data_IF_010653232032
#
_entry.id   IF_010653232032
#
_cell.length_a   1.000
_cell.length_b   1.000
_cell.length_c   1.000
_cell.angle_alpha   90.00
_cell.angle_beta   90.00
_cell.angle_gamma   90.00
#
_symmetry.space_group_name_H-M   'P 1'
#
loop_
_entity.id
_entity.type
_entity.pdbx_description
1 polymer ?
#
# COMPACT_ATOMS: atom_id res chain seq x y z
N UNK A 1 -2.48 -14.47 -27.40
CA UNK A 1 -3.02 -13.52 -28.30
C UNK A 1 -3.67 -14.45 -29.49
N UNK A 2 -3.19 -16.04 -29.97
CA UNK A 2 -3.92 -16.61 -30.56
C UNK A 2 -5.44 -17.02 -30.72
N UNK A 3 -5.43 -17.53 -29.14
CA UNK A 3 -6.68 -18.05 -28.59
C UNK A 3 -7.65 -16.96 -28.51
N UNK A 4 -7.24 -15.91 -28.51
CA UNK A 4 -8.94 -14.51 -28.67
C UNK A 4 -9.19 -14.43 -30.27
N UNK A 5 -8.53 -14.38 -31.15
CA UNK A 5 -8.10 -14.84 -32.42
C UNK A 5 -8.82 -15.52 -32.72
N UNK A 6 -9.29 -16.64 -32.41
CA UNK A 6 -10.37 -17.97 -32.55
C UNK A 6 -11.56 -17.69 -31.83
N UNK A 7 -11.94 -16.68 -31.24
CA UNK A 7 -13.10 -16.62 -30.64
C UNK A 7 -12.73 -16.99 -29.03
N UNK A 8 -11.99 -17.07 -28.27
CA UNK A 8 -11.86 -16.82 -27.04
C UNK A 8 -12.19 -15.91 -26.50
N UNK A 9 -12.17 -16.25 -24.86
CA UNK A 9 -12.56 -14.70 -23.84
C UNK A 9 -11.02 -14.33 -22.85
N UNK A 10 -11.03 -13.74 -22.44
CA UNK A 10 -9.36 -13.31 -21.56
C UNK A 10 -10.27 -13.93 -20.03
N UNK A 11 -11.60 -14.32 -19.85
CA UNK A 11 -11.51 -14.60 -18.96
C UNK A 11 -12.04 -16.35 -19.23
N UNK A 12 -11.79 -16.87 -20.02
CA UNK A 12 -11.45 -17.93 -20.37
C UNK A 12 -10.25 -18.90 -19.62
N UNK A 13 -9.12 -17.71 -19.47
CA UNK A 13 -7.80 -18.24 -19.02
C UNK A 13 -7.94 -17.76 -17.58
N UNK A 14 -6.81 -18.70 -17.15
CA UNK A 14 -6.14 -18.26 -15.71
C UNK A 14 -4.66 -18.77 -15.63
N UNK A 15 -4.36 -17.81 -15.07
CA UNK A 15 -2.76 -18.21 -14.99
C UNK A 15 -2.31 -17.70 -13.49
N UNK A 16 -1.80 -19.50 -13.02
CA UNK A 16 -1.42 -19.62 -12.37
C UNK A 16 -0.10 -19.61 -11.34
N UNK A 17 -0.04 -19.05 -10.17
CA UNK A 17 1.34 -18.85 -9.73
C UNK A 17 1.33 -19.44 -8.20
N UNK A 18 3.06 -20.09 -8.06
CA UNK A 18 3.22 -20.61 -6.51
C UNK A 18 3.21 -19.77 -5.64
N UNK A 19 4.10 -18.46 -5.59
CA UNK A 19 4.23 -17.54 -4.57
C UNK A 19 4.00 -15.76 -5.28
N UNK A 20 3.37 -15.53 -4.52
CA UNK A 20 2.84 -13.40 -4.54
C UNK A 20 4.19 -13.12 -5.07
N UNK A 21 5.35 -13.15 -5.19
CA UNK A 21 6.38 -12.25 -5.86
C UNK A 21 6.00 -12.84 -7.30
N UNK A 22 5.68 -13.66 -7.91
CA UNK A 22 6.28 -14.36 -9.28
C UNK A 22 4.73 -13.05 -9.96
N UNK A 23 3.44 -13.23 -9.05
CA UNK A 23 2.36 -12.39 -9.24
C UNK A 23 2.82 -10.87 -9.64
N UNK A 24 3.62 -10.63 -8.99
CA UNK A 24 3.79 -8.73 -9.35
C UNK A 24 4.67 -8.79 -10.43
N UNK A 25 5.58 -9.48 -10.74
CA UNK A 25 5.91 -9.74 -12.60
C UNK A 25 5.20 -9.53 -13.21
N UNK A 26 4.33 -10.64 -13.33
CA UNK A 26 3.59 -10.75 -14.42
C UNK A 26 2.15 -9.85 -14.56
N UNK A 27 1.47 -9.45 -13.47
CA UNK A 27 0.84 -8.02 -13.35
C UNK A 27 1.57 -6.74 -14.33
N UNK A 28 2.94 -6.35 -13.64
CA UNK A 28 3.47 -5.35 -14.41
C UNK A 28 3.58 -5.90 -16.05
N UNK A 29 3.85 -6.85 -16.17
CA UNK A 29 3.75 -7.15 -17.39
C UNK A 29 2.24 -7.16 -18.53
N UNK A 30 1.71 -7.68 -17.90
CA UNK A 30 0.02 -7.24 -18.37
C UNK A 30 -0.20 -6.10 -17.84
N UNK A 31 0.07 -4.98 -17.33
CA UNK A 31 0.07 -3.97 -17.51
C UNK A 31 0.86 -3.09 -18.40
N UNK A 32 1.89 -3.32 -18.62
CA UNK A 32 2.61 -2.72 -20.28
C UNK A 32 2.18 -3.12 -21.56
N UNK A 33 1.68 -4.20 -21.10
CA UNK A 33 0.64 -4.79 -22.92
C UNK A 33 -0.21 -3.88 -22.39
N UNK A 34 -1.44 -3.76 -22.14
CA UNK A 34 -2.93 -3.47 -21.72
C UNK A 34 -3.34 -4.11 -21.83
N UNK A 35 -3.16 -5.41 -21.01
CA UNK A 35 -4.41 -6.72 -21.03
C UNK A 35 -4.41 -6.98 -19.60
N UNK A 36 -6.03 -6.52 -19.65
CA UNK A 36 -6.79 -6.85 -18.93
C UNK A 36 -6.98 -7.87 -17.72
N UNK A 37 -6.84 -7.93 -16.34
CA UNK A 37 -6.64 -8.87 -15.57
C UNK A 37 -7.47 -9.09 -13.98
N UNK A 38 -7.86 -10.12 -13.97
CA UNK A 38 -8.33 -10.36 -11.97
C UNK A 38 -7.52 -11.17 -11.66
N UNK A 39 -7.62 -10.61 -10.46
CA UNK A 39 -7.29 -11.60 -9.18
C UNK A 39 -7.88 -11.76 -7.82
N UNK A 40 -8.24 -12.49 -7.25
CA UNK A 40 -8.79 -12.51 -6.14
C UNK A 40 -7.73 -12.13 -4.73
N UNK A 41 -6.65 -12.36 -4.80
CA UNK A 41 -5.64 -12.45 -3.88
C UNK A 41 -5.60 -11.22 -4.00
N UNK A 42 -5.56 -10.82 -2.57
CA UNK A 42 -5.16 -9.22 -2.38
C UNK A 42 -3.93 -8.24 -3.44
N UNK A 43 -3.98 -7.96 -4.66
CA UNK A 43 -2.59 -7.84 -5.40
C UNK A 43 -2.33 -6.58 -5.08
N UNK A 44 -3.07 -6.17 -4.17
CA UNK A 44 -2.45 -4.42 -3.20
C UNK A 44 -1.72 -5.15 -2.31
N UNK A 45 -1.05 -6.15 -1.88
CA UNK A 45 0.46 -6.60 -1.18
C UNK A 45 1.13 -7.20 -2.30
N UNK A 46 0.79 -7.21 -3.21
CA UNK A 46 1.69 -7.81 -4.97
C UNK A 46 2.32 -6.67 -5.53
N UNK A 47 1.50 -5.39 -5.49
CA UNK A 47 2.27 -4.30 -6.25
C UNK A 47 2.84 -2.99 -5.84
N UNK A 48 2.01 -3.06 -4.69
CA UNK A 48 2.27 -1.49 -4.03
C UNK A 48 2.96 -1.82 -2.60
N UNK A 49 2.91 -3.02 -2.21
CA UNK A 49 3.78 -3.03 -0.53
C UNK A 49 3.15 -2.35 0.57
N UNK A 50 3.72 -2.23 1.77
CA UNK A 50 3.68 -1.59 2.83
C UNK A 50 3.92 -0.36 2.57
N UNK A 51 5.22 0.22 2.18
CA UNK A 51 5.59 1.52 1.12
C UNK A 51 4.40 2.26 0.53
N UNK A 52 4.01 2.02 -0.29
CA UNK A 52 2.77 2.28 -1.17
C UNK A 52 1.49 2.72 -0.11
N UNK A 53 0.88 2.28 0.84
CA UNK A 53 -0.09 2.11 1.85
C UNK A 53 -0.28 2.55 2.40
N UNK A 54 1.26 3.13 3.22
CA UNK A 54 1.77 3.99 3.86
C UNK A 54 2.21 5.48 3.08
N UNK A 55 2.40 5.88 2.12
CA UNK A 55 2.62 7.09 1.69
C UNK A 55 0.83 7.24 1.31
N UNK A 56 0.13 6.66 0.87
CA UNK A 56 -1.50 6.89 0.47
C UNK A 56 -2.13 7.33 1.85
N UNK A 57 -2.25 6.89 2.88
CA UNK A 57 -2.63 7.03 3.89
C UNK A 57 -1.87 8.87 4.93
N UNK A 58 -0.71 8.58 4.99
CA UNK A 58 -0.19 9.63 4.53
C UNK A 58 -0.77 10.93 3.71
N UNK A 59 -0.47 10.93 2.46
CA UNK A 59 -1.26 11.52 1.78
C UNK A 59 -2.94 12.32 2.06
N UNK A 60 -3.41 11.09 2.55
CA UNK A 60 -4.91 11.26 2.85
C UNK A 60 -5.21 11.99 3.69
N UNK A 61 -4.68 12.13 5.33
CA UNK A 61 -4.71 12.23 6.46
C UNK A 61 -3.85 13.70 6.41
N UNK A 62 -2.90 14.31 5.56
CA UNK A 62 -2.25 15.28 5.33
C UNK A 62 -2.99 16.26 4.35
N UNK A 63 -4.06 15.89 3.35
CA UNK A 63 -5.38 16.53 2.95
C UNK A 63 -6.36 16.82 3.55
N UNK A 64 -6.54 15.64 4.35
CA UNK A 64 -7.81 15.82 5.10
C UNK A 64 -9.09 14.72 4.64
N UNK A 65 -8.63 14.15 4.08
CA UNK A 65 -9.75 13.46 3.40
C UNK A 65 -8.55 11.46 4.12
N UNK A 66 -9.12 11.32 5.20
CA UNK A 66 -8.63 10.06 5.63
C UNK A 66 -9.92 8.79 5.58
N UNK A 67 -9.29 8.00 4.97
CA UNK A 67 -10.14 6.77 5.17
C UNK A 67 -9.91 6.34 6.58
N UNK A 68 -10.88 5.52 7.05
CA UNK A 68 -10.94 4.74 8.46
C UNK A 68 -9.75 4.16 9.25
N UNK A 69 -9.09 3.29 7.91
CA UNK A 69 -7.77 2.24 8.53
C UNK A 69 -6.42 3.12 8.57
N UNK A 70 -6.48 4.30 7.84
CA UNK A 70 -5.44 5.30 7.62
C UNK A 70 -4.65 5.86 8.86
N UNK A 71 -5.34 5.98 10.39
CA UNK A 71 -4.55 6.44 11.23
C UNK A 71 -3.98 5.60 12.34
N UNK A 72 -4.79 4.32 11.82
CA UNK A 72 -4.21 2.86 12.23
C UNK A 72 -2.69 2.35 11.92
N UNK A 73 -3.03 2.39 10.44
CA UNK A 73 -1.73 2.10 9.57
C UNK A 73 -0.33 2.78 9.62
N UNK A 74 -0.76 4.52 10.10
CA UNK A 74 0.85 5.52 10.45
C UNK A 74 0.70 5.48 11.80
N UNK A 75 -0.43 5.35 12.37
CA UNK A 75 0.05 6.32 14.07
C UNK A 75 1.30 5.90 14.34
N UNK A 76 2.21 4.63 14.33
CA UNK A 76 3.51 4.18 14.89
C UNK A 76 4.31 3.84 13.38
N UNK A 77 4.11 4.18 12.70
CA UNK A 77 5.16 4.47 11.61
C UNK A 77 5.66 5.70 10.76
N UNK A 78 6.48 6.04 11.55
CA UNK A 78 7.69 6.12 12.04
C UNK A 78 6.74 5.28 13.62
N UNK A 79 8.06 4.72 13.90
CA UNK A 79 7.87 3.94 15.51
C UNK A 79 7.83 5.47 16.86
N UNK A 80 6.65 5.62 17.07
CA UNK A 80 6.16 6.40 18.01
C UNK A 80 5.35 5.75 19.31
N UNK A 81 6.05 4.18 19.82
CA UNK A 81 5.42 3.83 20.54
C UNK A 81 3.83 3.93 21.24
N UNK A 82 3.02 4.17 20.30
CA UNK A 82 1.89 4.02 20.39
C UNK A 82 1.08 2.97 19.60
N UNK A 83 0.44 1.95 20.83
CA UNK A 83 -0.48 0.94 20.20
C UNK A 83 -1.06 1.40 19.22
N UNK A 84 -1.36 0.90 17.67
CA UNK A 84 -2.13 1.00 16.85
C UNK A 84 -4.01 0.88 17.30
N UNK A 85 -4.21 0.06 18.22
CA UNK A 85 -5.79 -0.45 18.56
C UNK A 85 -6.22 0.38 19.46
N UNK A 86 -5.18 1.11 20.15
CA UNK A 86 -5.87 2.63 20.88
C UNK A 86 -6.17 3.66 19.86
N UNK A 87 -6.31 3.91 18.67
CA UNK A 87 -6.51 4.69 17.59
C UNK A 87 -7.71 3.89 17.07
N UNK A 88 -8.22 2.91 17.10
CA UNK A 88 -9.41 2.17 16.41
C UNK A 88 -10.60 2.95 16.46
N UNK A 89 -11.04 3.05 14.74
CA UNK A 89 -12.07 4.30 14.96
C UNK A 89 -12.12 5.65 15.32
N UNK A 90 -10.73 6.07 15.79
CA UNK A 90 -10.51 7.20 16.18
C UNK A 90 -10.45 8.49 14.76
N UNK A 91 -11.07 9.59 15.07
CA UNK A 91 -10.73 10.53 13.79
C UNK A 91 -9.09 11.24 14.28
N UNK A 92 -8.84 11.59 12.69
CA UNK A 92 -7.64 12.23 13.06
C UNK A 92 -7.91 13.79 13.22
N UNK A 93 -7.79 13.98 14.53
CA UNK A 93 -8.14 15.02 15.70
C UNK A 93 -7.17 14.84 16.65
N UNK A 94 -6.21 15.85 17.03
CA UNK A 94 -5.15 15.97 18.08
C UNK A 94 -5.72 15.33 19.56
N UNK A 95 -6.86 16.02 20.00
CA UNK A 95 -7.11 15.63 20.92
C UNK A 95 -8.24 14.31 21.23
N UNK A 96 -8.67 14.43 20.39
CA UNK A 96 -9.35 12.87 20.60
C UNK A 96 -7.97 11.80 20.13
N UNK A 97 -7.22 11.74 19.28
CA UNK A 97 -6.13 10.86 19.70
C UNK A 97 -5.74 10.92 20.93
N UNK A 98 -5.37 11.93 21.79
CA UNK A 98 -4.89 12.02 22.78
C UNK A 98 -5.53 11.61 23.91
N UNK A 99 -6.49 11.80 23.66
CA UNK A 99 -7.83 11.12 24.78
C UNK A 99 -7.86 9.84 24.61
N UNK A 100 -7.85 9.09 23.44
CA UNK A 100 -7.75 7.95 23.12
C UNK A 100 -6.24 7.40 23.19
N UNK A 101 -5.51 7.57 23.57
CA UNK A 101 -4.09 7.19 23.92
C UNK A 101 -3.62 7.22 25.32
N UNK A 102 -4.50 7.96 25.76
CA UNK A 102 -4.14 8.50 27.29
C UNK A 102 -4.96 8.11 28.57
N UNK A 103 -6.32 7.35 28.26
CA UNK A 103 -7.39 6.87 28.93
C UNK A 103 -6.74 6.25 30.39
N UNK A 104 -6.12 5.59 29.99
CA UNK A 104 -4.96 4.77 31.31
C UNK A 104 -3.83 4.49 31.37
N UNK A 105 -3.09 5.62 31.11
CA UNK A 105 -2.10 5.94 30.93
C UNK A 105 -1.51 6.06 32.11
N UNK A 106 0.12 6.71 32.68
CA UNK A 106 0.51 6.73 33.61
C UNK A 106 0.74 8.33 33.36
N UNK A 107 0.97 9.61 34.39
CA UNK A 107 1.59 10.75 33.85
C UNK A 107 2.46 11.12 33.45
N UNK A 108 3.25 10.32 33.35
CA UNK A 108 4.87 10.66 32.69
C UNK A 108 4.87 9.93 31.31
N UNK A 109 3.90 8.55 31.08
CA UNK A 109 3.47 8.48 29.43
C UNK A 109 2.49 9.35 29.20
N UNK A 110 1.64 10.10 29.86
CA UNK A 110 0.70 11.05 29.51
C UNK A 110 1.83 12.39 28.72
N UNK A 111 2.44 12.83 29.46
CA UNK A 111 4.04 13.60 29.04
C UNK A 111 4.02 13.09 27.58
N UNK A 112 4.96 12.26 27.64
CA UNK A 112 5.50 11.44 26.24
C UNK A 112 4.57 11.31 24.88
N UNK A 113 3.18 10.99 25.37
CA UNK A 113 2.42 10.96 24.22
C UNK A 113 2.28 11.84 23.61
N UNK A 114 1.69 13.41 24.61
CA UNK A 114 1.24 14.60 24.23
C UNK A 114 2.35 14.94 23.33
N UNK A 115 3.39 14.81 23.80
CA UNK A 115 4.74 15.57 22.80
C UNK A 115 4.91 14.74 21.47
N UNK A 116 4.67 13.42 21.65
CA UNK A 116 5.16 12.57 20.44
C UNK A 116 3.27 13.16 19.36
N UNK A 117 2.39 13.16 19.60
CA UNK A 117 1.02 13.74 19.23
C UNK A 117 1.36 14.94 18.36
N UNK A 118 2.22 15.65 19.22
CA UNK A 118 2.54 17.42 18.71
C UNK A 118 3.30 17.09 17.83
N UNK A 119 4.50 16.68 17.45
CA UNK A 119 5.10 16.47 17.02
C UNK A 119 4.59 15.72 15.32
N UNK A 120 4.27 14.53 15.79
CA UNK A 120 4.02 14.10 14.44
C UNK A 120 2.39 15.00 13.68
N UNK A 121 1.80 15.76 14.61
CA UNK A 121 0.77 16.67 13.71
C UNK A 121 1.93 17.94 12.95
N UNK A 122 2.90 18.05 13.60
CA UNK A 122 3.73 19.38 13.01
C UNK A 122 4.25 18.60 11.27
N UNK A 123 4.59 17.18 11.73
CA UNK A 123 4.97 16.64 10.37
C UNK A 123 3.92 16.72 9.71
N UNK A 124 2.10 16.40 9.61
CA UNK A 124 1.69 16.08 8.84
C UNK A 124 1.37 17.75 8.61
N UNK A 125 1.62 18.92 9.40
CA UNK A 125 1.42 20.38 8.76
C UNK A 125 2.64 20.85 7.66
N UNK A 126 3.33 19.62 7.80
CA UNK A 126 4.75 19.99 6.98
C UNK A 126 4.09 19.72 5.33
N UNK A 127 3.65 18.00 5.76
CA UNK A 127 3.50 17.11 4.83
C UNK A 127 1.99 17.93 3.85
N UNK A 128 1.09 18.73 4.41
CA UNK A 128 0.15 19.55 3.62
C UNK A 128 0.59 20.20 2.84
N UNK A 129 1.78 20.80 2.79
CA UNK A 129 2.24 21.92 1.95
C UNK A 129 3.48 21.19 0.76
N UNK A 130 3.33 20.48 0.96
CA UNK A 130 4.15 19.21 -0.03
C UNK A 130 3.64 19.08 -0.90
N UNK A 131 3.80 19.17 -2.45
CA UNK A 131 3.05 19.19 -3.17
C UNK A 131 3.54 18.20 -4.36
N UNK A 132 4.80 18.48 -4.41
CA UNK A 132 5.60 17.20 -5.41
C UNK A 132 6.20 15.88 -5.03
N UNK A 133 5.56 14.46 -5.16
CA UNK A 133 5.08 13.36 -4.96
C UNK A 133 6.63 13.15 -4.46
N UNK A 134 8.45 13.16 -5.03
CA UNK A 134 9.22 12.62 -4.55
C UNK A 134 10.01 13.72 -3.18
N UNK A 135 9.52 15.11 -3.29
CA UNK A 135 9.68 15.35 -1.88
C UNK A 135 9.09 15.16 -0.76
N UNK A 136 7.82 14.92 -1.18
CA UNK A 136 6.65 14.26 0.36
C UNK A 136 7.56 12.97 0.70
N UNK A 137 7.65 11.91 -0.18
CA UNK A 137 7.79 10.44 0.07
C UNK A 137 9.35 10.71 0.58
N UNK A 138 10.33 11.44 0.24
CA UNK A 138 11.67 11.95 0.85
C UNK A 138 11.37 12.44 2.32
N UNK A 139 10.69 13.57 3.08
CA UNK A 139 10.39 14.38 4.01
C UNK A 139 10.26 13.13 4.93
N UNK A 140 8.60 11.91 4.52
CA UNK A 140 8.42 10.71 5.60
C UNK A 140 9.93 10.11 5.37
N UNK A 141 10.65 9.27 4.11
CA UNK A 141 11.69 8.52 5.06
C UNK A 141 12.80 9.19 5.23
N UNK A 142 13.29 10.41 5.04
CA UNK A 142 14.15 10.96 5.81
C UNK A 142 14.19 11.93 7.04
N UNK A 143 12.95 12.84 6.60
CA UNK A 143 12.88 13.53 7.67
C UNK A 143 11.86 13.33 9.14
N UNK A 144 10.84 12.32 8.43
CA UNK A 144 10.21 11.36 9.88
C UNK A 144 11.00 10.38 10.15
N UNK A 145 12.26 9.30 9.30
CA UNK A 145 12.86 8.68 9.89
C UNK A 145 12.16 6.90 9.59
N UNK A 146 11.00 7.31 8.53
CA UNK A 146 10.71 5.65 8.30
C UNK A 146 11.19 4.33 7.70
N UNK A 147 12.23 5.35 7.24
CA UNK A 147 12.99 4.11 6.28
C UNK A 147 13.81 3.24 7.51
N UNK A 148 14.31 4.01 8.10
CA UNK A 148 14.40 3.04 9.97
C UNK A 148 13.85 1.87 10.16
N UNK A 149 12.51 2.66 10.48
CA UNK A 149 11.36 1.84 10.89
C UNK A 149 10.81 0.79 9.99
N UNK A 150 10.70 0.33 8.74
CA UNK A 150 10.61 0.00 7.64
C UNK A 150 11.88 -1.45 7.75
N UNK A 151 12.95 -1.37 8.06
CA UNK A 151 14.05 -1.81 8.29
C UNK A 151 14.10 -2.66 10.05
N UNK A 152 13.22 -2.33 10.65
CA UNK A 152 12.91 -2.82 11.91
C UNK A 152 11.71 -3.46 12.18
N UNK A 153 10.82 -3.41 10.76
CA UNK A 153 9.83 -3.73 10.89
C UNK A 153 10.02 -5.22 10.08
N UNK A 154 10.87 -5.12 8.90
CA UNK A 154 11.32 -6.48 8.18
C UNK A 154 11.82 -7.19 8.96
N UNK A 155 13.26 -6.81 9.82
CA UNK A 155 13.88 -8.49 11.03
C UNK A 155 12.27 -8.70 11.63
N UNK A 156 11.50 -7.89 12.77
CA UNK A 156 10.67 -8.02 13.37
C UNK A 156 9.98 -9.23 12.64
N UNK A 157 9.83 -8.56 11.83
CA UNK A 157 8.25 -9.72 11.15
C UNK A 157 9.15 -10.64 10.33
N UNK A 158 10.15 -11.01 10.06
CA UNK A 158 11.00 -11.65 9.19
C UNK A 158 10.22 -11.96 7.47
N UNK A 159 10.16 -10.44 7.57
CA UNK A 159 10.18 -10.36 5.84
C UNK A 159 11.21 -10.20 5.41
N UNK A 160 11.44 -10.18 3.78
CA UNK A 160 12.89 -10.13 3.37
C UNK A 160 13.14 -8.40 3.07
N UNK A 161 13.62 -8.20 3.44
CA UNK A 161 14.69 -6.65 3.73
C UNK A 161 14.85 -5.89 2.03
N UNK A 162 15.35 -7.48 1.70
CA UNK A 162 15.40 -6.51 -0.08
C UNK A 162 14.41 -6.56 -0.50
N UNK A 163 13.32 -7.43 -0.49
CA UNK A 163 12.02 -7.04 -0.97
C UNK A 163 11.63 -5.80 -0.77
N UNK A 164 11.61 -5.11 0.72
CA UNK A 164 11.05 -4.02 1.28
C UNK A 164 12.41 -2.66 0.43
N UNK A 165 12.99 -2.84 0.47
CA UNK A 165 13.69 -2.13 -0.32
C UNK A 165 13.57 -1.79 -1.65
N UNK A 166 13.23 -3.07 -2.73
CA UNK A 166 12.76 -3.17 -4.06
C UNK A 166 11.92 -2.25 -4.09
N UNK A 167 10.78 -2.33 -3.12
CA UNK A 167 9.75 -1.82 -3.21
C UNK A 167 9.31 -0.39 -3.02
N UNK A 168 10.10 0.36 -2.03
CA UNK A 168 10.95 1.72 -1.67
C UNK A 168 11.27 2.08 -3.18
N UNK A 169 12.20 1.79 -3.40
CA UNK A 169 12.88 2.15 -4.98
C UNK A 169 12.08 2.25 -6.03
N UNK A 170 10.79 1.16 -6.25
CA UNK A 170 9.99 1.48 -6.98
C UNK A 170 9.21 2.45 -7.23
N UNK A 171 8.38 2.70 -5.76
CA UNK A 171 7.96 3.60 -5.42
C UNK A 171 8.84 5.32 -5.37
N UNK A 172 9.66 5.28 -5.25
CA UNK A 172 10.47 6.64 -5.43
C UNK A 172 10.93 6.91 -6.70
N UNK A 173 10.72 5.77 -7.57
CA UNK A 173 11.01 5.93 -9.19
C UNK A 173 9.77 6.12 -9.80
N UNK A 174 8.54 5.85 -9.45
CA UNK A 174 7.49 5.90 -10.21
C UNK A 174 7.18 7.45 -9.63
N UNK A 175 7.26 7.96 -8.42
CA UNK A 175 6.93 9.47 -8.05
C UNK A 175 7.84 10.16 -8.71
N UNK A 176 9.28 10.11 -9.52
CA UNK A 176 9.43 11.09 -10.27
C UNK A 176 8.74 11.20 -11.50
N UNK A 177 7.83 10.50 -12.28
CA UNK A 177 7.16 10.86 -13.27
C UNK A 177 5.80 11.69 -13.25
N UNK A 178 5.67 12.02 -11.88
CA UNK A 178 4.60 13.08 -11.78
C UNK A 178 5.05 14.54 -11.07
N UNK A 179 4.35 15.17 -11.50
CA UNK A 179 4.62 16.41 -10.84
C UNK A 179 4.24 17.05 -9.96
N UNK A 180 2.70 16.43 -9.29
CA UNK A 180 2.18 17.07 -8.35
C UNK A 180 1.22 15.50 -7.68
N UNK A 181 1.02 15.70 -6.61
CA UNK A 181 0.69 15.00 -5.43
C UNK A 181 -0.96 14.39 -6.02
N UNK A 182 -2.04 15.51 -6.56
CA UNK A 182 -3.20 15.28 -6.71
C UNK A 182 -2.72 14.34 -8.31
N UNK A 183 -1.84 14.46 -9.04
CA UNK A 183 -2.03 13.33 -10.48
C UNK A 183 -1.44 12.13 -10.01
N UNK A 184 -0.46 11.83 -8.80
CA UNK A 184 0.48 10.61 -8.48
C UNK A 184 -0.97 9.79 -7.49
N UNK A 185 -1.69 10.15 -6.82
CA UNK A 185 -2.67 10.04 -6.15
C UNK A 185 -3.50 9.47 -6.89
N UNK A 186 -4.16 10.04 -8.22
CA UNK A 186 -5.43 9.44 -8.90
C UNK A 186 -4.94 8.76 -9.68
N UNK A 187 -3.31 8.71 -9.98
CA UNK A 187 -2.95 7.40 -11.15
C UNK A 187 -2.89 5.85 -10.33
N UNK A 188 -2.62 6.04 -8.68
CA UNK A 188 -2.27 4.68 -7.69
C UNK A 188 -3.92 4.31 -7.64
N UNK A 189 -4.58 5.49 -7.73
CA UNK A 189 -6.36 5.20 -6.89
C UNK A 189 -6.97 4.44 -8.07
N UNK A 190 -6.31 4.96 -9.63
CA UNK A 190 -7.05 4.93 -10.85
C UNK A 190 -6.50 3.18 -11.18
N UNK A 191 -5.26 3.33 -10.68
CA UNK A 191 -4.96 1.65 -11.26
C UNK A 191 -5.38 0.44 -10.33
N UNK A 192 -5.41 0.84 -8.93
CA UNK A 192 -6.16 0.10 -7.75
C UNK A 192 -7.90 -0.51 -8.09
N UNK A 193 -8.60 0.33 -8.85
CA UNK A 193 -9.91 0.40 -9.08
C UNK A 193 -10.11 -0.48 -10.16
N UNK A 194 -9.22 -0.33 -10.90
CA UNK A 194 -9.27 -1.40 -12.63
C UNK A 194 -8.80 -2.70 -12.09
N UNK A 195 -8.07 -2.35 -10.97
CA UNK A 195 -7.24 -4.28 -10.90
C UNK A 195 -8.78 -4.64 -9.93
N UNK A 196 -9.82 -3.97 -9.64
CA UNK A 196 -10.63 -4.27 -8.42
C UNK A 196 -12.00 -4.73 -9.39
N UNK A 197 -12.00 -4.01 -10.26
CA UNK A 197 -13.60 -3.67 -11.08
C UNK A 197 -13.83 -4.52 -12.24
N UNK A 198 -12.76 -5.81 -12.79
CA UNK A 198 -12.94 -6.47 -14.49
C UNK A 198 -13.18 -7.96 -13.81
N UNK A 199 -14.07 -8.44 -13.08
CA UNK A 199 -14.17 -10.09 -12.84
C UNK A 199 -14.43 -10.80 -14.35
N UNK A 200 -14.87 -9.87 -15.17
CA UNK A 200 -15.29 -11.19 -16.52
C UNK A 200 -14.87 -10.25 -17.41
N UNK A 201 -13.65 -9.84 -17.75
CA UNK A 201 -13.09 -9.71 -19.36
C UNK A 201 -11.95 -9.66 -19.12
N UNK A 202 -11.27 -9.84 -18.25
CA UNK A 202 -9.65 -9.93 -18.11
C UNK A 202 -8.94 -11.62 -17.76
N UNK A 203 -7.82 -11.79 -17.84
CA UNK A 203 -7.08 -13.11 -17.13
C UNK A 203 -7.23 -13.36 -15.73
N UNK A 204 -7.55 -14.44 -15.16
CA UNK A 204 -7.66 -14.45 -14.01
C UNK A 204 -5.62 -14.87 -13.57
N UNK A 205 -6.12 -14.32 -12.36
CA UNK A 205 -4.54 -14.59 -11.68
C UNK A 205 -5.04 -15.37 -10.46
N UNK A 206 -4.00 -16.08 -10.31
CA UNK A 206 -4.29 -16.91 -8.50
C UNK A 206 -3.34 -17.81 -8.20
N UNK A 207 -2.97 -17.93 -6.86
CA UNK A 207 -2.04 -18.48 -6.63
C UNK A 207 -2.95 -20.05 -6.37
N UNK A 208 -2.33 -21.38 -6.86
CA UNK A 208 -2.40 -22.53 -6.59
C UNK A 208 -3.37 -22.88 -5.91
N UNK A 209 -3.85 -22.52 -4.66
CA UNK A 209 -4.36 -22.70 -3.21
C UNK A 209 -5.79 -21.31 -3.45
N UNK A 210 -5.44 -20.62 -3.72
CA UNK A 210 -6.87 -19.61 -4.32
C UNK A 210 -7.31 -19.97 -5.53
N UNK A 211 -7.02 -21.10 -6.46
CA UNK A 211 -7.65 -21.59 -7.43
C UNK A 211 -8.59 -22.55 -7.31
N UNK A 212 -7.93 -23.03 -5.82
CA UNK A 212 -8.88 -24.87 -5.91
C UNK A 212 -10.46 -24.41 -6.00
N UNK A 213 -10.90 -25.32 -6.49
CA UNK A 213 -12.38 -25.68 -6.91
C UNK A 213 -12.66 -24.78 -7.87
N UNK A 214 -12.05 -23.87 -8.81
CA UNK A 214 -12.24 -22.89 -9.57
C UNK A 214 -11.87 -23.94 -11.10
N UNK A 215 -12.93 -23.29 -12.43
CA UNK A 215 -11.94 -24.22 -13.44
C UNK A 215 -12.27 -22.64 -14.79
N UNK A 216 -11.28 -23.25 -15.33
CA UNK A 216 -11.26 -22.21 -16.89
C UNK A 216 -11.06 -23.07 -17.80
N UNK A 217 -11.08 -22.55 -19.17
CA UNK A 217 -11.01 -23.20 -20.25
C UNK A 217 -9.39 -23.33 -20.97
N UNK A 218 -8.80 -22.37 -20.42
CA UNK A 218 -6.97 -22.64 -20.23
C UNK A 218 -6.32 -21.58 -19.32
N UNK A 219 -5.24 -22.99 -19.07
CA UNK A 219 -4.74 -22.21 -17.81
C UNK A 219 -3.28 -22.45 -17.82
N UNK A 220 -2.46 -21.65 -17.68
CA UNK A 220 -0.92 -20.84 -17.92
C UNK A 220 -0.50 -21.16 -16.59
N UNK A 221 0.51 -22.12 -16.03
CA UNK A 221 1.11 -22.29 -14.53
C UNK A 221 2.66 -21.76 -15.16
N UNK A 222 2.85 -20.78 -14.49
CA UNK A 222 4.30 -20.25 -14.01
C UNK A 222 4.97 -20.65 -12.87
N UNK A 223 6.12 -21.39 -13.43
CA UNK A 223 7.14 -21.68 -12.11
C UNK A 223 8.22 -20.90 -12.86
N UNK A 224 9.10 -20.21 -11.50
CA UNK A 224 10.77 -19.74 -11.37
C UNK A 224 11.52 -21.11 -10.91
#
# INVERSE_FOLDING_TARGET
NDYVKTGGHLSDIAILYRVKKEASVLVNTLEAIGMPFFTRDNVDDIHLGICFYDMLAYYRLSRGVPEQTDLRRIINRPKRYIRSNLVHNCEFDRNKIYEACTKNASRQDCLRINDTINDMFLDFRSLSRIDNPTQFINYIYDDMGYENDLFEYAEYTGLDSGDIINQSEAMKKEALKFDNMSEWYRYITDREYRVRTDKNEGVYLSTFHGAKGLQWKKVIIISA
#
